data_IF_688245053561
#
_entry.id   IF_688245053561
#
_cell.length_a   1.000
_cell.length_b   1.000
_cell.length_c   1.000
_cell.angle_alpha   90.00
_cell.angle_beta   90.00
_cell.angle_gamma   90.00
#
_symmetry.space_group_name_H-M   'P 1'
#
loop_
_entity.id
_entity.type
_entity.pdbx_description
1 polymer ?
#
# COMPACT_ATOMS: atom_id res chain seq x y z
N UNK A 1 -18.80 -8.59 -7.68
CA UNK A 1 -17.72 -7.58 -7.74
C UNK A 1 -16.60 -7.60 -6.13
N UNK A 2 -15.50 -7.81 -6.31
CA UNK A 2 -14.43 -8.11 -5.14
C UNK A 2 -14.23 -6.40 -4.68
N UNK A 3 -14.26 -6.40 -3.99
CA UNK A 3 -13.94 -4.43 -3.35
C UNK A 3 -12.81 -4.91 -2.13
N UNK A 4 -11.90 -4.93 -2.22
CA UNK A 4 -10.80 -4.59 -1.02
C UNK A 4 -10.78 -6.06 -0.84
N UNK A 5 -10.94 -6.96 -1.31
CA UNK A 5 -11.13 -8.69 -0.84
C UNK A 5 -12.65 -8.96 -0.15
N UNK A 6 -13.30 -8.07 0.13
CA UNK A 6 -14.23 -8.24 0.46
C UNK A 6 -15.45 -8.50 -0.65
N UNK A 7 -16.48 -8.99 -0.33
CA UNK A 7 -17.90 -9.43 -1.38
C UNK A 7 -18.95 -8.59 -1.07
N UNK A 8 -19.79 -8.21 -1.64
CA UNK A 8 -20.55 -6.96 -1.74
C UNK A 8 -21.97 -7.66 -2.16
N UNK A 9 -22.61 -7.90 -1.32
CA UNK A 9 -24.45 -8.41 -1.26
C UNK A 9 -25.53 -7.57 -1.33
N UNK A 10 -26.07 -7.59 -2.55
CA UNK A 10 -27.20 -6.59 -2.07
C UNK A 10 -28.60 -7.28 -2.19
N UNK A 11 -28.99 -6.70 -1.27
CA UNK A 11 -29.99 -7.29 -0.43
C UNK A 11 -31.28 -6.22 0.31
N UNK A 12 -32.82 -6.99 0.24
CA UNK A 12 -33.55 -5.86 0.23
C UNK A 12 -34.20 -5.95 1.81
N UNK A 13 -33.38 -7.07 2.48
CA UNK A 13 -33.42 -6.28 4.03
C UNK A 13 -32.70 -5.43 4.61
N UNK A 14 -31.70 -5.05 4.00
CA UNK A 14 -31.22 -3.39 4.20
C UNK A 14 -31.60 -2.75 3.62
N UNK A 15 -31.95 -1.48 4.28
CA UNK A 15 -32.79 -0.14 3.77
C UNK A 15 -32.00 -0.02 2.48
N UNK A 16 -32.99 0.96 1.87
CA UNK A 16 -31.95 1.48 0.71
C UNK A 16 -31.06 2.32 0.61
N UNK A 17 -30.66 3.16 1.54
CA UNK A 17 -29.59 3.89 2.08
C UNK A 17 -28.73 3.77 3.58
N UNK A 18 -28.70 2.12 3.30
CA UNK A 18 -27.92 1.51 4.55
C UNK A 18 -26.83 0.80 3.65
N UNK A 19 -25.64 0.77 4.57
CA UNK A 19 -24.78 -0.38 4.01
C UNK A 19 -24.17 -0.96 5.67
N UNK A 20 -23.87 -2.46 5.99
CA UNK A 20 -23.74 -2.89 6.83
C UNK A 20 -22.05 -4.08 6.72
N UNK A 21 -21.44 -3.75 7.76
CA UNK A 21 -20.14 -4.70 7.90
C UNK A 21 -20.46 -6.17 8.19
N UNK A 22 -20.29 -6.64 7.85
CA UNK A 22 -21.12 -8.19 8.37
C UNK A 22 -19.77 -9.23 8.43
N UNK A 23 -19.76 -9.76 9.65
CA UNK A 23 -19.32 -11.17 9.70
C UNK A 23 -20.20 -12.16 10.50
N UNK A 24 -20.31 -13.35 9.84
CA UNK A 24 -21.12 -14.43 10.24
C UNK A 24 -21.44 -14.72 11.96
N UNK A 25 -20.23 -14.35 12.96
CA UNK A 25 -20.16 -14.37 14.27
C UNK A 25 -21.37 -13.15 14.75
N UNK A 26 -21.24 -12.26 13.72
CA UNK A 26 -22.09 -11.09 14.53
C UNK A 26 -23.21 -10.85 14.18
N UNK A 27 -23.81 -11.96 13.75
CA UNK A 27 -25.46 -11.53 12.44
C UNK A 27 -26.18 -12.26 12.89
N UNK A 28 -26.39 -12.91 14.42
CA UNK A 28 -27.75 -14.01 14.58
C UNK A 28 -29.10 -13.24 13.82
N UNK A 29 -29.16 -12.02 13.98
CA UNK A 29 -30.64 -11.48 13.18
C UNK A 29 -31.26 -11.25 11.86
N UNK A 30 -29.94 -11.41 10.97
CA UNK A 30 -29.94 -12.02 9.37
C UNK A 30 -30.68 -12.96 8.98
N UNK A 31 -31.34 -12.49 7.90
CA UNK A 31 -32.25 -13.87 7.09
C UNK A 31 -31.44 -15.15 6.57
N UNK A 32 -31.83 -16.29 7.09
CA UNK A 32 -30.77 -17.65 6.77
C UNK A 32 -30.30 -17.33 5.71
N UNK A 33 -30.96 -17.27 4.45
CA UNK A 33 -30.17 -16.55 2.67
C UNK A 33 -29.52 -15.86 3.09
N UNK A 34 -29.25 -14.89 3.46
CA UNK A 34 -27.99 -14.42 3.75
C UNK A 34 -27.29 -14.53 4.38
N UNK A 35 -27.08 -15.26 6.01
CA UNK A 35 -26.68 -16.18 6.88
C UNK A 35 -25.70 -17.45 5.70
N UNK A 36 -26.26 -18.35 5.28
CA UNK A 36 -25.72 -19.19 4.08
C UNK A 36 -24.92 -18.64 3.64
N UNK A 37 -24.67 -17.14 2.88
CA UNK A 37 -23.64 -16.99 1.65
C UNK A 37 -22.63 -15.80 2.15
N UNK A 38 -22.35 -15.82 3.73
CA UNK A 38 -21.57 -14.98 4.40
C UNK A 38 -20.33 -16.06 4.98
N UNK A 39 -19.39 -16.25 3.78
CA UNK A 39 -18.72 -17.37 4.30
C UNK A 39 -16.92 -16.51 4.58
N UNK A 40 -17.34 -15.51 4.12
CA UNK A 40 -15.88 -14.46 4.23
C UNK A 40 -16.91 -12.86 4.95
N UNK A 41 -15.97 -12.14 5.70
CA UNK A 41 -16.26 -10.58 5.64
C UNK A 41 -17.00 -10.21 4.40
N UNK A 42 -17.97 -9.18 4.38
CA UNK A 42 -18.55 -8.68 3.28
C UNK A 42 -19.75 -7.67 3.61
N UNK A 43 -19.78 -6.66 2.79
CA UNK A 43 -20.82 -5.72 3.16
C UNK A 43 -22.37 -6.12 2.05
N UNK A 44 -22.71 -5.93 3.13
CA UNK A 44 -24.62 -5.99 2.94
C UNK A 44 -25.05 -4.82 2.41
N UNK A 45 -25.74 -4.74 1.57
CA UNK A 45 -26.46 -3.05 1.29
C UNK A 45 -27.81 -3.10 0.10
N UNK A 46 -28.57 -2.01 0.56
CA UNK A 46 -29.80 -2.10 0.43
C UNK A 46 -29.59 -1.89 -1.49
N UNK A 47 -28.63 -0.42 -1.71
CA UNK A 47 -28.43 -0.22 -2.68
C UNK A 47 -27.11 -0.11 -3.42
N UNK A 48 -26.70 -0.93 -4.40
CA UNK A 48 -25.55 -0.80 -4.71
C UNK A 48 -24.77 0.27 -5.53
N UNK A 49 -25.05 1.07 -6.03
CA UNK A 49 -25.06 2.25 -6.53
C UNK A 49 -24.90 3.19 -5.77
N UNK A 50 -25.35 3.51 -4.85
CA UNK A 50 -24.70 4.60 -3.94
C UNK A 50 -23.54 4.30 -2.78
N UNK A 51 -23.62 2.45 -2.84
CA UNK A 51 -22.29 2.36 -2.31
C UNK A 51 -20.94 2.56 -3.00
N UNK A 52 -21.06 2.57 -4.14
CA UNK A 52 -20.13 2.62 -5.02
C UNK A 52 -20.12 3.95 -5.24
N UNK A 53 -21.02 4.75 -5.54
CA UNK A 53 -20.27 6.32 -5.19
C UNK A 53 -19.94 7.10 -4.14
N UNK A 54 -20.19 6.28 -2.67
CA UNK A 54 -20.01 7.01 -1.77
C UNK A 54 -18.28 6.49 -1.60
N UNK A 55 -17.84 4.93 -2.09
CA UNK A 55 -16.65 4.52 -2.21
C UNK A 55 -15.84 5.38 -3.34
N UNK A 56 -16.23 5.93 -4.28
CA UNK A 56 -15.65 6.80 -5.39
C UNK A 56 -15.22 8.22 -4.24
N UNK A 57 -16.28 8.68 -3.89
CA UNK A 57 -16.32 9.92 -3.11
C UNK A 57 -15.25 9.88 -2.28
N UNK A 58 -14.95 8.64 -1.21
CA UNK A 58 -14.24 8.29 -0.24
C UNK A 58 -12.36 8.28 -0.76
N UNK A 59 -12.53 7.44 -1.98
CA UNK A 59 -11.16 7.59 -3.09
C UNK A 59 -10.74 8.98 -3.43
N UNK A 60 -11.58 9.43 -3.90
CA UNK A 60 -11.10 10.99 -4.16
C UNK A 60 -10.39 11.84 -3.02
N UNK A 61 -11.87 12.02 -1.83
CA UNK A 61 -10.91 13.18 -0.90
C UNK A 61 -9.85 12.03 -0.38
N UNK A 62 -9.82 10.74 -0.07
CA UNK A 62 -8.43 10.21 0.29
C UNK A 62 -7.20 10.79 -0.36
N UNK A 63 -7.46 10.62 -1.74
CA UNK A 63 -6.89 11.76 -2.94
C UNK A 63 -6.23 13.17 -2.53
N UNK A 64 -7.01 13.43 -1.92
CA UNK A 64 -7.31 14.96 -2.11
C UNK A 64 -6.18 15.60 -0.40
N UNK A 65 -6.99 14.58 0.16
CA UNK A 65 -6.14 14.86 1.68
C UNK A 65 -4.38 14.00 1.77
N UNK A 66 -3.91 13.85 1.01
CA UNK A 66 -2.00 13.59 0.90
C UNK A 66 -1.96 14.93 1.33
N UNK A 67 -1.01 15.17 1.85
CA UNK A 67 -0.17 16.53 2.21
C UNK A 67 0.63 17.00 1.42
N UNK A 68 0.59 17.80 0.98
CA UNK A 68 2.10 18.56 0.39
C UNK A 68 3.14 18.12 0.88
N UNK A 69 3.15 18.03 2.32
CA UNK A 69 4.19 18.12 3.13
C UNK A 69 4.70 16.95 3.45
N UNK A 70 5.11 15.58 2.38
CA UNK A 70 6.43 14.81 2.71
C UNK A 70 7.67 15.04 1.61
N UNK A 71 8.56 15.42 2.45
CA UNK A 71 9.57 15.91 0.93
C UNK A 71 9.96 14.39 0.67
N UNK A 72 10.26 14.58 -0.52
CA UNK A 72 10.64 13.27 -1.36
C UNK A 72 12.13 13.56 -1.32
N UNK A 73 13.29 13.24 -0.23
CA UNK A 73 14.40 13.60 -0.13
C UNK A 73 15.55 12.89 0.96
N UNK A 74 14.89 11.85 1.66
CA UNK A 74 15.78 10.52 2.17
C UNK A 74 16.03 9.62 1.58
N UNK A 75 15.07 9.03 0.60
CA UNK A 75 15.32 7.75 -0.07
C UNK A 75 16.35 8.20 -1.23
N UNK A 76 16.58 8.67 -2.24
CA UNK A 76 17.47 9.56 -3.14
C UNK A 76 18.58 9.91 -2.46
N UNK A 77 18.87 10.81 -1.21
CA UNK A 77 20.21 11.15 -0.95
C UNK A 77 20.54 10.43 -0.56
N UNK A 78 19.88 9.04 0.04
CA UNK A 78 20.94 7.84 0.56
C UNK A 78 21.72 7.18 -0.47
N UNK A 79 20.99 7.26 -1.60
CA UNK A 79 21.62 6.25 -2.66
C UNK A 79 22.63 7.02 -3.36
N UNK A 80 22.56 8.47 -3.37
CA UNK A 80 23.80 9.29 -3.96
C UNK A 80 24.55 9.60 -2.89
N UNK A 81 24.73 9.58 -1.06
CA UNK A 81 25.98 9.15 -1.20
C UNK A 81 26.20 7.67 -0.76
N UNK A 82 25.67 6.69 -0.73
CA UNK A 82 26.82 5.45 -1.24
C UNK A 82 26.81 5.50 -2.56
N UNK A 83 26.77 5.44 -4.00
CA UNK A 83 27.48 5.53 -4.80
C UNK A 83 28.77 6.78 -5.02
N UNK A 84 28.89 7.70 -4.22
CA UNK A 84 29.69 8.76 -4.07
C UNK A 84 30.51 7.74 -3.00
N UNK A 85 30.09 7.46 -2.20
CA UNK A 85 31.63 6.60 -1.00
C UNK A 85 32.34 5.79 -2.13
N UNK A 86 31.25 4.86 -2.45
CA UNK A 86 31.75 3.53 -3.15
C UNK A 86 32.81 3.82 -4.25
N UNK A 87 32.69 5.59 -5.36
CA UNK A 87 33.60 5.56 -5.79
C UNK A 87 34.77 6.00 -5.27
N UNK A 88 34.96 6.80 -4.23
CA UNK A 88 36.05 7.46 -3.61
C UNK A 88 36.78 6.19 -3.06
N UNK A 89 36.11 5.32 -2.19
CA UNK A 89 36.71 3.86 -2.07
C UNK A 89 37.64 3.20 -3.37
N UNK A 90 37.47 3.39 -4.48
CA UNK A 90 37.78 2.86 -6.43
C UNK A 90 38.96 3.80 -6.29
N UNK A 91 38.59 5.16 -5.99
CA UNK A 91 40.01 6.20 -6.24
C UNK A 91 40.89 5.74 -5.20
N UNK A 92 40.91 5.33 -4.25
CA UNK A 92 42.04 5.74 -2.97
C UNK A 92 42.35 4.10 -3.33
N UNK A 93 41.93 3.13 -3.41
CA UNK A 93 42.41 1.92 -3.94
C UNK A 93 43.14 1.86 -5.45
N UNK A 94 43.04 3.03 -5.96
CA UNK A 94 43.61 2.85 -7.53
C UNK A 94 44.98 3.71 -6.88
N UNK A 95 45.13 4.87 -6.19
CA UNK A 95 46.29 5.92 -5.72
C UNK A 95 46.98 4.69 -4.86
N UNK A 96 46.59 4.21 -4.08
CA UNK A 96 47.59 3.03 -3.21
C UNK A 96 48.22 2.10 -4.10
N UNK A 97 47.59 1.33 -5.02
CA UNK A 97 48.26 0.82 -5.99
C UNK A 97 49.08 1.36 -6.96
N UNK A 98 49.33 2.28 -7.74
CA UNK A 98 50.07 3.03 -8.25
C UNK A 98 51.11 3.61 -7.04
N UNK A 99 51.09 3.61 -5.92
CA UNK A 99 52.03 4.28 -4.92
C UNK A 99 53.01 2.82 -5.10
N UNK A 100 52.73 1.81 -5.04
CA UNK A 100 53.12 0.51 -4.76
C UNK A 100 54.04 0.35 -6.02
N UNK A 101 54.74 0.65 -6.51
CA UNK A 101 55.72 0.72 -7.25
C UNK A 101 57.02 -0.10 -6.02
N UNK A 102 57.25 -1.37 -6.31
CA UNK A 102 58.27 -2.21 -5.37
C UNK A 102 59.43 -0.83 -6.63
N UNK A 103 60.20 0.06 -4.65
CA UNK A 103 61.54 0.12 -4.80
C UNK A 103 62.46 -1.30 -4.97
N UNK A 104 62.87 -1.49 -6.28
CA UNK A 104 63.79 -2.71 -6.56
C UNK A 104 65.33 -2.32 -5.90
N UNK A 105 65.58 -2.78 -5.24
CA UNK A 105 66.87 -3.00 -4.49
C UNK A 105 67.62 -3.44 -5.73
N UNK A 106 68.51 -2.61 -6.61
CA UNK A 106 70.02 -3.19 -7.32
C UNK A 106 71.22 -3.43 -6.71
N UNK A 107 71.35 -4.34 -6.17
CA UNK A 107 72.83 -4.82 -5.76
C UNK A 107 73.04 -6.33 -6.15
#
# INVERSE_FOLDING_TARGET
MKLLGLEVIEHSAVPQDEAWVVRRKDAPNLPPDLLDRIQIPCIITGNLELLRQAIVLMRLTNMIEMPADSPPAQTEQRHIKCLESRQRLREQRRLRMRSATPKNPSR
#
